data_IF_319796218322
#
_entry.id   IF_319796218322
#
_cell.length_a   1.000
_cell.length_b   1.000
_cell.length_c   1.000
_cell.angle_alpha   90.00
_cell.angle_beta   90.00
_cell.angle_gamma   90.00
#
_symmetry.space_group_name_H-M   'P 1'
#
loop_
_entity.id
_entity.type
_entity.pdbx_description
1 polymer ?
#
# COMPACT_ATOMS: atom_id res chain seq x y z
N UNK A 1 -7.86 13.23 -7.22
CA UNK A 1 -7.94 12.82 -5.62
C UNK A 1 -6.55 12.80 -4.85
N UNK A 2 -6.76 11.05 -5.20
CA UNK A 2 -4.94 11.25 -4.73
C UNK A 2 -4.13 12.15 -5.65
N UNK A 3 -2.91 11.73 -5.01
CA UNK A 3 -1.63 13.17 -5.33
C UNK A 3 -0.23 12.51 -4.93
N UNK A 4 0.50 12.17 -5.62
CA UNK A 4 2.27 12.43 -5.25
C UNK A 4 2.86 13.91 -5.11
N UNK A 5 3.15 14.30 -4.10
CA UNK A 5 3.93 15.60 -3.94
C UNK A 5 5.60 14.57 -4.19
N UNK A 6 5.74 14.75 -5.34
CA UNK A 6 7.51 14.58 -6.18
C UNK A 6 9.01 14.85 -5.24
N UNK A 7 8.55 16.39 -5.01
CA UNK A 7 9.98 16.80 -4.32
C UNK A 7 9.91 16.68 -3.26
N UNK A 8 9.05 15.69 -2.23
CA UNK A 8 9.28 15.41 -0.97
C UNK A 8 8.89 14.27 -0.65
N UNK A 9 8.30 13.20 -1.91
CA UNK A 9 8.12 11.95 -1.23
C UNK A 9 6.82 11.90 -0.42
N UNK A 10 6.30 12.20 -0.85
CA UNK A 10 4.79 12.01 0.09
C UNK A 10 3.16 11.76 -1.07
N UNK A 11 3.04 10.65 -0.95
CA UNK A 11 1.60 10.06 -1.83
C UNK A 11 0.47 10.24 -0.79
N UNK A 12 -0.97 10.83 -0.91
CA UNK A 12 -1.82 11.59 -0.32
C UNK A 12 -2.67 10.36 -0.64
N UNK A 13 -3.77 9.16 -0.87
CA UNK A 13 -4.48 8.82 -1.54
C UNK A 13 -6.24 8.65 -0.50
N UNK A 14 -7.07 8.88 -1.14
CA UNK A 14 -8.01 9.36 -0.96
C UNK A 14 -9.13 8.84 -1.70
N UNK A 15 -10.44 8.05 -1.18
CA UNK A 15 -11.74 7.70 -1.89
C UNK A 15 -12.47 8.51 -1.81
N UNK A 16 -12.50 10.20 -1.15
CA UNK A 16 -13.59 10.93 -1.25
C UNK A 16 -13.00 12.28 -0.46
N UNK A 17 -12.00 13.44 -1.01
CA UNK A 17 -11.25 14.18 -0.29
C UNK A 17 -12.45 15.33 0.20
N UNK A 18 -13.55 15.14 -0.41
CA UNK A 18 -14.84 16.29 -0.25
C UNK A 18 -15.53 15.66 1.16
N UNK A 19 -15.63 14.84 1.43
CA UNK A 19 -16.37 14.48 2.81
C UNK A 19 -15.54 13.16 3.67
N UNK A 20 -15.34 13.74 4.60
CA UNK A 20 -14.45 13.23 5.65
C UNK A 20 -14.90 11.68 6.22
N UNK A 21 -15.84 11.73 5.83
CA UNK A 21 -17.15 10.89 7.16
C UNK A 21 -17.57 9.47 6.28
N UNK A 22 -17.14 9.63 5.03
CA UNK A 22 -16.99 9.21 3.82
C UNK A 22 -15.69 8.55 3.65
N UNK A 23 -14.41 9.82 3.60
CA UNK A 23 -13.39 9.44 3.30
C UNK A 23 -12.78 8.21 3.78
N UNK A 24 -11.87 7.35 3.00
CA UNK A 24 -10.53 6.58 3.79
C UNK A 24 -9.20 7.33 3.09
N UNK A 25 -8.26 7.70 4.22
CA UNK A 25 -7.53 8.56 3.59
C UNK A 25 -5.89 7.50 4.04
N UNK A 26 -5.13 7.29 3.18
CA UNK A 26 -3.99 6.80 2.97
C UNK A 26 -2.92 7.34 3.13
N UNK A 27 -1.90 7.82 4.07
CA UNK A 27 -0.61 8.83 3.45
C UNK A 27 0.22 8.02 3.93
N UNK A 28 1.27 7.86 2.68
CA UNK A 28 2.57 7.71 2.67
C UNK A 28 3.62 8.25 2.56
N UNK A 29 4.83 7.87 2.70
CA UNK A 29 5.94 8.75 3.17
C UNK A 29 7.12 7.95 3.08
N UNK A 30 8.16 8.67 1.89
CA UNK A 30 9.33 7.93 1.41
C UNK A 30 10.31 8.90 0.91
N UNK A 31 10.57 9.77 1.51
CA UNK A 31 11.18 10.85 1.27
C UNK A 31 12.83 10.95 0.84
N UNK A 32 13.22 12.13 0.12
CA UNK A 32 14.76 12.21 -0.08
C UNK A 32 15.00 13.19 0.98
N UNK A 33 14.23 14.03 1.93
CA UNK A 33 15.43 14.45 2.88
C UNK A 33 15.46 13.87 4.27
N UNK A 34 15.38 12.08 4.02
CA UNK A 34 15.63 11.42 5.28
C UNK A 34 14.30 11.78 6.26
N UNK A 35 15.19 11.80 7.41
CA UNK A 35 14.80 12.13 8.95
C UNK A 35 15.54 13.15 9.34
N UNK A 36 15.94 14.22 8.65
CA UNK A 36 16.57 15.67 9.04
C UNK A 36 15.85 16.49 9.69
N UNK A 37 16.43 17.17 10.91
CA UNK A 37 15.77 18.59 10.77
C UNK A 37 14.08 18.29 11.63
N UNK A 38 13.01 18.58 11.25
CA UNK A 38 11.36 18.22 11.68
C UNK A 38 10.62 16.69 10.65
N UNK A 39 11.93 16.70 10.37
CA UNK A 39 11.46 14.50 9.79
C UNK A 39 11.78 13.79 10.79
N UNK A 40 11.02 12.83 10.53
CA UNK A 40 11.13 11.44 11.41
C UNK A 40 11.71 10.55 11.02
N UNK A 41 12.22 9.36 11.70
CA UNK A 41 12.82 8.22 10.77
C UNK A 41 11.91 7.21 10.76
N UNK A 42 10.84 7.97 9.34
CA UNK A 42 9.72 7.24 9.12
C UNK A 42 9.53 6.77 7.31
N UNK A 43 10.78 6.30 7.05
CA UNK A 43 10.71 5.92 5.28
C UNK A 43 9.72 4.89 5.48
N UNK A 44 9.33 4.48 4.35
CA UNK A 44 8.22 3.75 3.94
C UNK A 44 7.17 3.83 4.47
N UNK A 45 6.77 4.70 5.54
CA UNK A 45 5.50 4.66 6.52
C UNK A 45 4.41 5.30 6.20
N UNK A 46 3.37 4.68 6.94
CA UNK A 46 2.20 5.02 6.40
C UNK A 46 1.19 5.11 7.26
N UNK A 47 -0.11 5.96 7.53
CA UNK A 47 -0.75 6.25 7.89
C UNK A 47 -2.46 6.19 7.79
N UNK A 48 -3.32 5.18 8.05
CA UNK A 48 -4.89 5.42 7.54
C UNK A 48 -5.94 6.18 8.60
N UNK A 49 -6.50 7.55 8.01
CA UNK A 49 -8.25 8.15 8.60
C UNK A 49 -9.26 7.27 7.71
N UNK A 50 -10.05 7.02 8.21
CA UNK A 50 -11.21 6.24 8.01
C UNK A 50 -12.44 7.12 8.08
N UNK A 51 -13.24 7.49 7.51
CA UNK A 51 -14.72 7.74 7.97
C UNK A 51 -14.71 8.73 9.43
N UNK A 52 -13.65 9.60 9.43
CA UNK A 52 -13.44 10.58 9.99
C UNK A 52 -12.71 9.95 11.22
N UNK A 53 -12.19 9.08 11.81
CA UNK A 53 -11.55 8.28 12.78
C UNK A 53 -10.15 8.08 12.18
N UNK A 54 -9.32 8.48 13.02
CA UNK A 54 -7.61 7.56 12.28
C UNK A 54 -7.32 6.40 13.24
N UNK A 55 -7.41 5.65 12.19
CA UNK A 55 -6.85 4.10 12.72
C UNK A 55 -5.78 3.47 12.87
N UNK A 56 -4.87 3.99 11.97
CA UNK A 56 -3.73 3.63 11.82
C UNK A 56 -2.61 5.24 12.14
N UNK A 57 -2.37 5.45 13.11
CA UNK A 57 -1.25 6.42 13.41
C UNK A 57 0.20 6.49 13.28
N UNK A 58 0.01 7.42 13.13
CA UNK A 58 2.07 7.85 13.68
C UNK A 58 2.16 8.26 15.15
N UNK A 59 2.55 7.40 16.14
CA UNK A 59 2.23 7.08 17.50
C UNK A 59 3.24 8.12 18.29
N UNK A 60 2.62 8.43 19.23
CA UNK A 60 3.02 9.12 20.40
C UNK A 60 2.66 10.27 20.67
N UNK A 61 3.19 11.29 21.43
CA UNK A 61 2.72 12.68 21.71
C UNK A 61 3.87 13.67 21.41
N UNK A 62 3.76 15.40 21.28
CA UNK A 62 4.86 15.88 21.29
C UNK A 62 4.70 16.90 22.53
N UNK A 63 5.23 16.64 23.45
CA UNK A 63 5.36 17.51 24.58
C UNK A 63 6.49 18.89 24.46
N UNK A 64 7.68 19.09 23.80
CA UNK A 64 8.37 19.77 23.25
C UNK A 64 9.49 19.07 22.64
N UNK A 65 9.99 19.90 21.54
CA UNK A 65 10.88 19.39 20.54
C UNK A 65 12.20 19.20 21.66
N UNK A 66 12.56 17.89 20.96
CA UNK A 66 14.25 17.53 21.73
C UNK A 66 13.90 16.59 23.10
N UNK A 67 12.72 17.06 23.59
CA UNK A 67 12.07 15.52 24.75
C UNK A 67 12.49 14.23 24.75
N UNK A 68 12.81 13.98 25.67
CA UNK A 68 13.19 12.29 25.75
C UNK A 68 12.23 11.20 25.07
N UNK A 69 11.00 11.51 25.27
CA UNK A 69 9.61 10.84 24.51
C UNK A 69 10.13 11.26 22.53
N UNK A 70 9.98 12.79 22.42
CA UNK A 70 10.32 12.99 21.13
C UNK A 70 11.42 12.32 20.42
N UNK A 71 12.73 12.27 21.03
CA UNK A 71 13.65 11.69 20.41
C UNK A 71 13.72 10.50 20.74
N UNK A 72 13.49 9.76 21.82
CA UNK A 72 13.24 8.17 21.96
C UNK A 72 12.18 7.43 21.32
N UNK A 73 10.87 8.49 21.43
CA UNK A 73 10.17 7.70 20.86
C UNK A 73 9.21 8.46 18.78
N UNK A 74 9.07 9.39 19.44
CA UNK A 74 8.28 9.86 18.18
C UNK A 74 9.26 10.34 16.92
N UNK A 75 10.64 10.57 17.14
CA UNK A 75 11.56 10.18 15.97
C UNK A 75 12.10 8.91 15.40
N UNK A 76 11.72 7.81 16.17
CA UNK A 76 12.10 6.87 15.91
C UNK A 76 11.55 5.90 15.04
N UNK A 77 11.77 5.29 14.44
CA UNK A 77 10.45 3.96 13.49
C UNK A 77 10.20 3.07 14.17
N UNK A 78 10.25 3.22 15.34
CA UNK A 78 9.47 1.89 16.05
C UNK A 78 7.92 2.49 16.57
N UNK A 79 7.64 4.01 15.95
CA UNK A 79 6.81 4.82 16.60
C UNK A 79 5.81 4.59 15.56
N UNK A 80 6.29 4.18 13.94
CA UNK A 80 5.98 4.23 12.97
C UNK A 80 5.54 3.30 12.25
N UNK A 81 4.45 2.57 11.22
CA UNK A 81 4.40 1.69 10.15
C UNK A 81 5.11 1.37 9.05
N UNK A 82 5.93 1.05 9.64
CA UNK A 82 7.32 0.30 8.71
C UNK A 82 8.00 -0.89 9.17
N UNK A 83 9.40 -1.40 9.40
CA UNK A 83 9.97 -2.40 9.39
C UNK A 83 10.57 -1.84 10.61
N UNK A 84 11.21 -2.86 11.45
CA UNK A 84 12.69 -2.98 12.62
C UNK A 84 13.19 -4.45 11.66
N UNK A 85 14.70 -3.79 11.41
CA UNK A 85 15.49 -4.92 11.92
C UNK A 85 16.27 -5.14 12.83
N UNK A 86 16.19 -6.38 13.48
CA UNK A 86 16.87 -6.94 14.69
C UNK A 86 16.81 -6.59 15.26
N UNK A 87 15.42 -5.38 16.03
CA UNK A 87 14.49 -4.88 16.76
C UNK A 87 15.39 -3.56 16.26
N UNK A 88 16.01 -2.84 15.56
CA UNK A 88 16.62 -1.54 15.36
C UNK A 88 16.29 -0.71 13.88
N UNK A 89 15.44 0.22 13.92
CA UNK A 89 15.23 1.15 12.68
C UNK A 89 16.05 1.96 11.64
N UNK A 90 15.74 3.12 11.01
CA UNK A 90 16.16 3.96 10.26
C UNK A 90 16.69 5.30 11.66
N UNK A 91 18.54 5.40 10.91
CA UNK A 91 18.74 6.67 12.29
C UNK A 91 17.92 8.06 11.94
N UNK A 92 17.56 8.89 12.80
CA UNK A 92 17.27 10.32 13.41
C UNK A 92 18.13 10.87 12.89
N UNK A 93 17.53 12.53 12.80
CA UNK A 93 18.25 13.87 12.13
C UNK A 93 19.31 12.95 11.07
N UNK A 94 18.91 12.39 9.85
CA UNK A 94 19.85 12.20 8.83
C UNK A 94 19.29 12.36 7.64
N UNK A 95 20.16 13.60 6.86
CA UNK A 95 19.84 13.72 5.77
C UNK A 95 20.09 12.70 4.54
N UNK A 96 20.98 11.69 4.90
CA UNK A 96 21.33 10.75 4.03
C UNK A 96 20.21 9.44 4.21
N UNK A 97 19.80 9.14 5.50
CA UNK A 97 18.51 8.28 5.49
C UNK A 97 17.46 8.07 5.04
N UNK A 98 17.16 8.34 3.65
CA UNK A 98 16.39 8.72 2.08
C UNK A 98 15.62 7.96 2.08
N UNK A 99 14.69 7.96 1.63
CA UNK A 99 13.43 6.92 0.96
C UNK A 99 13.45 7.81 -0.39
N UNK A 100 12.50 6.69 -1.42
CA UNK A 100 12.35 7.12 -2.44
C UNK A 100 10.81 7.09 -2.75
N UNK A 101 9.64 7.54 -3.67
CA UNK A 101 8.58 7.12 -4.19
C UNK A 101 8.95 6.99 -5.29
N UNK A 102 9.19 5.73 -5.83
CA UNK A 102 9.57 4.90 -7.05
C UNK A 102 8.65 5.34 -8.44
N UNK A 103 7.15 5.08 -7.87
CA UNK A 103 5.99 4.84 -8.56
C UNK A 103 4.90 5.37 -8.37
N UNK A 104 3.36 6.13 -8.58
CA UNK A 104 2.70 6.22 -8.69
C UNK A 104 1.56 6.57 -9.42
N UNK A 105 0.45 5.47 -9.36
CA UNK A 105 -1.04 5.68 -10.51
C UNK A 105 -2.11 5.78 -9.41
N UNK A 106 -3.05 6.57 -10.09
CA UNK A 106 -4.20 6.69 -9.61
C UNK A 106 -5.16 6.85 -10.65
N UNK A 107 -6.36 5.60 -10.27
CA UNK A 107 -7.55 5.48 -11.09
C UNK A 107 -8.51 6.00 -10.21
N UNK A 108 -9.87 5.49 -10.62
CA UNK A 108 -11.05 5.62 -9.84
C UNK A 108 -10.91 4.59 -8.83
N UNK A 109 -10.79 3.52 -9.38
CA UNK A 109 -11.11 1.76 -9.10
C UNK A 109 -9.88 1.67 -8.24
N UNK A 110 -8.51 1.94 -8.17
CA UNK A 110 -6.94 1.65 -7.60
C UNK A 110 -6.73 2.90 -7.65
N UNK A 111 -5.58 2.54 -6.44
CA UNK A 111 -4.20 3.67 -5.99
C UNK A 111 -3.16 2.89 -6.01
N UNK A 112 -1.76 2.91 -6.44
CA UNK A 112 -0.69 2.61 -6.61
C UNK A 112 0.36 3.41 -6.38
N UNK A 113 1.50 2.78 -5.19
CA UNK A 113 2.25 3.47 -5.27
C UNK A 113 3.32 2.52 -4.62
N UNK A 114 4.95 3.01 -5.33
CA UNK A 114 6.16 1.80 -4.54
C UNK A 114 6.67 3.50 -3.96
N UNK A 115 6.93 2.41 -2.91
CA UNK A 115 8.68 3.55 -2.20
C UNK A 115 9.88 2.43 -1.56
N UNK A 116 10.95 3.22 -1.76
CA UNK A 116 12.19 2.24 -1.64
C UNK A 116 12.73 3.38 -0.15
N UNK A 117 12.88 2.28 0.43
CA UNK A 117 13.60 2.70 1.70
C UNK A 117 14.86 1.63 2.02
N UNK A 118 15.68 1.46 1.14
CA UNK A 118 16.63 0.86 1.45
C UNK A 118 17.91 2.23 1.99
N UNK A 119 18.08 3.25 1.27
CA UNK A 119 18.93 4.22 2.04
C UNK A 119 19.05 4.96 2.72
N UNK A 120 17.66 4.58 3.45
CA UNK A 120 17.20 4.46 5.18
C UNK A 120 17.60 4.05 6.20
N UNK A 121 18.02 2.84 5.39
CA UNK A 121 18.48 1.92 6.76
C UNK A 121 19.91 1.29 7.06
N UNK A 122 20.46 1.81 5.99
CA UNK A 122 21.90 2.24 5.78
C UNK A 122 22.12 0.80 5.47
N UNK A 123 23.57 0.37 5.75
CA UNK A 123 23.80 -1.65 5.95
C UNK A 123 23.11 -2.21 6.11
N UNK A 124 22.01 -2.05 7.18
CA UNK A 124 20.94 -3.01 7.61
C UNK A 124 20.10 -3.98 6.09
N UNK A 125 19.96 -3.17 5.29
CA UNK A 125 19.36 -3.65 4.08
C UNK A 125 19.96 -3.64 3.35
N UNK A 126 19.36 -4.20 1.75
CA UNK A 126 20.20 -4.32 0.21
C UNK A 126 18.77 -3.86 -0.25
N UNK A 127 17.69 -4.29 0.25
CA UNK A 127 16.57 -3.86 -0.58
C UNK A 127 15.58 -3.85 0.91
N UNK A 128 14.75 -2.57 0.65
CA UNK A 128 13.21 -2.42 1.46
C UNK A 128 12.30 -1.88 -0.27
N UNK A 129 11.72 -2.27 -0.73
CA UNK A 129 10.62 -1.84 -1.28
C UNK A 129 9.42 -2.40 -0.78
N UNK A 130 8.45 -1.76 -0.82
CA UNK A 130 6.62 -1.35 -0.33
C UNK A 130 6.25 -1.19 -1.40
N UNK A 131 5.26 -1.74 -2.04
CA UNK A 131 4.26 -1.70 -2.48
C UNK A 131 2.58 -1.49 -1.95
N UNK A 132 1.92 -0.19 -2.49
CA UNK A 132 0.71 -0.27 -1.64
C UNK A 132 -0.21 -0.35 -3.02
N UNK A 133 -1.34 -1.35 -2.93
CA UNK A 133 -2.39 -1.44 -3.94
C UNK A 133 -3.85 -0.62 -3.02
N UNK A 134 -4.67 0.41 -3.25
CA UNK A 134 -5.45 1.09 -2.40
C UNK A 134 -6.28 0.70 -3.53
N UNK A 135 -7.47 -0.81 -2.95
CA UNK A 135 -8.49 -1.38 -3.96
C UNK A 135 -9.64 -0.41 -3.41
N UNK A 136 -10.32 0.94 -4.06
CA UNK A 136 -11.37 1.55 -3.83
C UNK A 136 -12.50 1.14 -4.48
N UNK A 137 -13.14 1.50 -3.03
CA UNK A 137 -13.09 2.41 -1.63
C UNK A 137 -13.00 1.28 -0.75
N UNK A 138 -12.12 -0.08 -1.30
CA UNK A 138 -12.48 -1.24 0.06
C UNK A 138 -11.74 -1.35 1.17
N UNK A 139 -10.07 -1.58 0.18
CA UNK A 139 -8.91 -2.12 0.82
C UNK A 139 -7.96 -2.03 0.86
N UNK A 140 -6.88 -1.30 1.20
CA UNK A 140 -5.14 -2.09 1.22
C UNK A 140 -4.57 -3.13 1.30
N UNK A 141 -3.97 -3.14 0.40
CA UNK A 141 -3.17 -4.60 -0.02
C UNK A 141 -1.63 -3.96 0.03
N UNK A 142 -0.56 -4.50 0.82
CA UNK A 142 0.58 -3.57 1.43
C UNK A 142 1.33 -5.18 1.40
N UNK A 143 2.35 -5.15 0.31
CA UNK A 143 3.51 -5.89 -0.39
C UNK A 143 5.00 -5.34 0.24
N UNK A 144 5.61 -5.53 1.13
CA UNK A 144 6.78 -5.42 1.50
C UNK A 144 7.86 -6.83 1.28
N UNK A 145 9.03 -5.84 0.37
CA UNK A 145 10.16 -7.13 -0.18
C UNK A 145 11.46 -7.09 0.65
N UNK A 146 12.15 -7.22 1.45
CA UNK A 146 13.15 -7.10 2.21
C UNK A 146 14.36 -7.81 1.93
N UNK A 147 15.49 -7.58 1.76
CA UNK A 147 17.02 -8.30 1.61
C UNK A 147 18.06 -7.45 2.55
N UNK A 148 18.50 -8.79 3.70
CA UNK A 148 19.37 -8.09 4.67
C UNK A 148 21.07 -8.73 4.16
N UNK A 149 22.12 -8.13 4.28
CA UNK A 149 23.40 -8.43 4.23
C UNK A 149 23.76 -9.99 4.96
N UNK A 150 22.87 -9.91 6.03
CA UNK A 150 23.26 -11.21 6.60
C UNK A 150 21.55 -11.58 7.34
N UNK A 151 21.62 -13.32 8.07
CA UNK A 151 20.49 -13.27 8.69
C UNK A 151 19.98 -12.50 9.34
N UNK A 152 18.76 -12.01 9.45
CA UNK A 152 18.30 -11.26 10.51
C UNK A 152 16.87 -11.20 10.56
N UNK A 153 16.13 -10.73 12.05
CA UNK A 153 14.73 -10.42 11.88
C UNK A 153 14.04 -9.17 12.10
N UNK A 154 12.53 -9.87 11.12
CA UNK A 154 12.29 -8.62 10.88
C UNK A 154 10.61 -8.59 12.00
N UNK A 155 10.48 -7.14 11.79
CA UNK A 155 9.62 -6.29 12.36
C UNK A 155 8.54 -5.96 11.81
N UNK A 156 7.00 -6.03 11.43
CA UNK A 156 6.16 -5.38 10.74
C UNK A 156 5.45 -4.26 11.93
N UNK A 157 5.09 -3.15 11.86
CA UNK A 157 4.43 -2.55 13.04
C UNK A 157 3.29 -1.34 12.50
N UNK A 158 2.35 -1.60 13.20
CA UNK A 158 1.16 -0.47 13.29
C UNK A 158 0.97 -0.18 14.42
N UNK A 159 0.16 1.53 14.47
CA UNK A 159 0.20 1.98 15.65
C UNK A 159 -1.26 2.48 15.43
N UNK A 160 -2.25 2.68 16.68
CA UNK A 160 -3.47 2.98 17.01
C UNK A 160 -3.95 3.47 18.52
N UNK A 161 -4.49 4.24 18.23
CA UNK A 161 -5.18 4.95 19.71
C UNK A 161 -5.68 3.86 20.67
N UNK A 162 -6.34 2.51 20.27
CA UNK A 162 -7.10 1.32 20.69
C UNK A 162 -6.51 0.10 20.44
N UNK A 163 -6.51 -0.63 21.71
CA UNK A 163 -5.74 -1.81 21.48
C UNK A 163 -6.42 -2.90 20.34
N UNK A 164 -5.03 -3.24 19.71
CA UNK A 164 -5.21 -4.17 18.92
C UNK A 164 -5.63 -5.69 19.27
N UNK A 165 -7.18 -6.18 18.83
CA UNK A 165 -7.41 -7.29 19.18
C UNK A 165 -7.00 -8.42 17.91
N UNK A 166 -5.90 -9.22 18.18
CA UNK A 166 -5.14 -10.27 17.80
C UNK A 166 -5.68 -11.76 18.03
N UNK A 167 -6.19 -12.27 16.71
CA UNK A 167 -6.25 -14.21 16.43
C UNK A 167 -5.78 -14.47 15.56
N UNK A 168 -4.59 -14.94 15.75
CA UNK A 168 -3.75 -15.40 14.74
C UNK A 168 -2.99 -14.83 14.17
N UNK A 169 -3.20 -15.01 12.55
CA UNK A 169 -2.59 -13.66 11.89
C UNK A 169 -3.11 -12.68 11.94
N UNK A 170 -4.77 -12.45 12.24
CA UNK A 170 -5.71 -11.36 12.21
C UNK A 170 -5.85 -10.22 12.82
N UNK A 171 -5.81 -9.30 13.18
CA UNK A 171 -5.80 -7.91 13.66
C UNK A 171 -7.73 -7.14 13.36
N UNK A 172 -7.78 -6.51 14.28
CA UNK A 172 -8.59 -5.60 14.52
C UNK A 172 -8.91 -4.64 15.51
N UNK A 173 -8.70 -3.45 15.40
CA UNK A 173 -9.31 -2.14 16.10
C UNK A 173 -10.13 -1.32 15.82
N UNK A 174 -10.43 -0.91 17.01
CA UNK A 174 -12.02 0.34 16.58
C UNK A 174 -11.66 1.14 17.06
N UNK A 175 -12.60 2.47 16.48
CA UNK A 175 -12.45 3.57 17.41
C UNK A 175 -13.13 4.37 16.58
N UNK A 176 -13.47 5.43 17.42
CA UNK A 176 -14.97 6.37 16.82
C UNK A 176 -15.98 5.45 16.35
N UNK A 177 -16.29 6.04 14.81
CA UNK A 177 -17.33 5.77 13.83
C UNK A 177 -16.76 4.95 12.57
N UNK A 178 -15.28 3.83 13.50
CA UNK A 178 -14.77 3.46 12.00
C UNK A 178 -14.33 2.07 13.06
N UNK A 179 -13.90 1.10 12.31
CA UNK A 179 -12.97 -0.14 12.45
C UNK A 179 -12.23 -0.13 11.42
N UNK A 180 -11.26 -0.97 11.91
CA UNK A 180 -10.02 -1.91 10.82
C UNK A 180 -9.68 -3.52 11.13
N UNK A 181 -10.22 -3.80 10.26
CA UNK A 181 -9.73 -5.23 10.40
C UNK A 181 -8.90 -5.81 9.38
N UNK A 182 -8.50 -6.86 9.51
CA UNK A 182 -6.94 -6.98 8.57
C UNK A 182 -6.56 -8.41 9.13
N UNK A 183 -5.29 -8.63 8.58
CA UNK A 183 -4.21 -9.64 8.61
C UNK A 183 -2.81 -9.40 7.91
N UNK A 184 -1.85 -10.45 8.37
CA UNK A 184 -1.06 -10.22 7.92
C UNK A 184 -0.26 -11.61 7.53
N UNK A 185 0.52 -11.44 6.50
CA UNK A 185 1.60 -12.82 5.84
C UNK A 185 2.78 -12.59 5.52
N UNK A 186 3.55 -13.57 6.18
CA UNK A 186 5.32 -13.24 5.43
C UNK A 186 5.79 -14.60 4.96
N UNK A 187 6.87 -14.56 4.17
CA UNK A 187 7.81 -15.99 4.30
C UNK A 187 7.99 -16.19 5.58
N UNK A 188 8.00 -15.74 6.17
CA UNK A 188 8.93 -16.37 7.73
C UNK A 188 7.21 -16.67 8.21
N UNK A 189 7.50 -17.72 9.65
CA UNK A 189 7.10 -17.33 10.51
C UNK A 189 6.59 -16.49 11.39
N UNK A 190 5.53 -15.85 11.73
CA UNK A 190 5.29 -14.85 13.05
C UNK A 190 4.63 -15.02 13.95
N UNK A 191 5.21 -13.95 14.44
CA UNK A 191 4.79 -14.31 16.26
C UNK A 191 4.00 -12.38 16.30
N UNK A 192 2.91 -12.62 16.74
CA UNK A 192 2.09 -11.21 16.96
C UNK A 192 2.18 -10.56 18.30
N UNK A 193 2.27 -9.57 18.42
CA UNK A 193 1.19 -8.92 19.66
C UNK A 193 1.52 -7.40 19.46
N UNK A 194 0.81 -7.09 20.59
CA UNK A 194 0.43 -5.71 20.65
C UNK A 194 0.89 -5.22 22.83
N UNK A 195 0.88 -3.83 22.46
CA UNK A 195 1.54 -3.52 23.64
C UNK A 195 1.16 -1.79 23.53
N UNK A 196 1.19 -1.47 24.89
CA UNK A 196 0.56 0.26 24.95
C UNK A 196 2.19 0.87 25.87
N UNK A 197 2.96 0.32 25.87
CA UNK A 197 3.93 0.88 26.53
C UNK A 197 4.98 1.70 25.53
N UNK A 198 5.11 3.34 25.41
CA UNK A 198 6.39 3.51 24.47
C UNK A 198 8.05 3.51 25.12
N UNK A 199 8.68 3.57 24.53
CA UNK A 199 10.20 3.47 24.92
C UNK A 199 10.22 4.76 26.59
N UNK A 200 9.89 5.79 25.97
CA UNK A 200 10.17 6.43 27.20
C UNK A 200 8.18 7.19 27.25
N UNK A 201 7.75 7.41 28.12
CA UNK A 201 6.45 8.19 28.29
C UNK A 201 6.81 9.82 28.00
N UNK A 202 5.55 10.20 27.21
CA UNK A 202 5.69 11.78 27.24
C UNK A 202 5.47 12.46 28.84
N UNK A 203 6.57 13.21 28.47
CA UNK A 203 6.90 14.43 29.89
C UNK A 203 5.36 15.00 30.13
N UNK A 204 5.54 15.42 31.58
CA UNK A 204 4.55 16.28 32.54
C UNK A 204 3.38 17.13 31.27
N UNK A 205 3.65 17.81 30.47
CA UNK A 205 2.44 18.31 29.70
C UNK A 205 1.83 17.99 29.05
N UNK A 206 1.92 16.11 28.70
CA UNK A 206 1.38 14.96 28.19
C UNK A 206 1.55 13.91 28.81
N UNK A 207 1.88 13.81 30.06
CA UNK A 207 2.16 12.91 30.75
C UNK A 207 0.25 12.03 30.62
N UNK A 208 -0.28 12.59 31.30
CA UNK A 208 -1.72 12.15 31.38
C UNK A 208 -2.61 11.99 29.67
N UNK A 209 -2.13 12.20 28.92
CA UNK A 209 -2.66 11.78 27.60
C UNK A 209 -2.94 10.29 27.31
N UNK A 210 -4.32 9.91 26.83
CA UNK A 210 -4.41 8.61 26.40
C UNK A 210 -3.58 7.25 26.29
N UNK A 211 -3.20 6.52 26.86
CA UNK A 211 -1.87 5.45 26.12
C UNK A 211 -2.29 5.24 24.65
N UNK A 212 -1.63 4.67 24.06
CA UNK A 212 -1.47 4.63 22.53
C UNK A 212 -0.99 3.30 22.49
N UNK A 213 -1.69 2.24 21.46
CA UNK A 213 -1.77 1.00 21.20
C UNK A 213 -0.32 0.47 20.19
N UNK A 214 0.33 -0.40 19.95
CA UNK A 214 1.76 -0.76 19.22
C UNK A 214 1.57 -1.87 18.91
N UNK A 215 1.00 -2.27 17.85
CA UNK A 215 1.35 -4.24 17.33
C UNK A 215 2.81 -4.35 16.21
N UNK A 216 2.71 -5.37 16.65
CA UNK A 216 4.39 -6.22 15.88
C UNK A 216 4.03 -7.13 15.31
N UNK A 217 4.17 -7.51 14.27
CA UNK A 217 4.39 -8.92 13.26
C UNK A 217 5.55 -9.35 13.48
N UNK A 218 6.64 -10.23 14.41
CA UNK A 218 7.88 -10.06 14.24
C UNK A 218 8.05 -11.65 13.86
N UNK A 219 9.24 -11.84 12.37
CA UNK A 219 9.57 -13.13 12.29
C UNK A 219 10.00 -13.69 13.56
N UNK A 220 9.84 -14.86 13.62
CA UNK A 220 10.74 -16.14 14.64
C UNK A 220 11.35 -16.59 14.27
N UNK A 221 11.81 -16.45 12.71
CA UNK A 221 13.38 -17.41 12.40
C UNK A 221 13.86 -15.57 11.54
N UNK A 222 15.33 -15.98 11.65
CA UNK A 222 15.82 -15.35 10.93
C UNK A 222 16.46 -15.39 9.63
N UNK A 223 16.45 -14.73 8.76
CA UNK A 223 17.01 -14.86 6.87
C UNK A 223 17.32 -13.74 6.29
N UNK A 224 18.12 -13.76 5.12
CA UNK A 224 18.68 -12.69 4.85
C UNK A 224 17.32 -12.21 4.11
N UNK A 225 16.18 -12.82 3.79
CA UNK A 225 15.13 -12.56 2.73
C UNK A 225 13.64 -12.67 3.65
N UNK A 226 12.74 -11.59 3.37
CA UNK A 226 10.91 -11.69 3.98
C UNK A 226 10.48 -10.43 3.13
N UNK A 227 9.12 -11.45 2.55
CA UNK A 227 7.98 -10.71 2.54
C UNK A 227 7.22 -10.74 3.46
N UNK A 228 6.36 -9.57 3.25
CA UNK A 228 4.98 -9.66 3.90
C UNK A 228 4.11 -8.97 3.29
N UNK A 229 2.99 -9.45 3.28
CA UNK A 229 1.64 -9.31 2.41
C UNK A 229 0.71 -9.08 3.51
N UNK A 230 0.20 -7.51 3.72
CA UNK A 230 -1.25 -7.39 4.63
C UNK A 230 -2.14 -6.75 3.45
N UNK A 231 -3.83 -7.40 4.26
CA UNK A 231 -4.43 -7.11 3.63
C UNK A 231 -5.00 -5.87 5.38
N UNK A 232 -5.73 -4.92 4.83
CA UNK A 232 -6.07 -4.00 5.76
C UNK A 232 -7.48 -3.01 5.04
N UNK A 233 -8.38 -3.55 5.78
CA UNK A 233 -9.98 -3.22 5.26
C UNK A 233 -10.60 -2.07 6.40
N UNK A 234 -10.18 -1.18 6.21
CA UNK A 234 -11.16 0.20 7.41
C UNK A 234 -12.57 0.07 6.64
N UNK A 235 -13.45 0.68 7.83
CA UNK A 235 -15.17 -0.15 7.68
C UNK A 235 -15.38 0.94 8.70
N UNK A 236 -16.64 1.53 8.55
CA UNK A 236 -17.84 2.04 9.10
C UNK A 236 -17.93 0.88 10.38
N UNK A 237 -17.94 1.38 11.79
CA UNK A 237 -17.92 0.43 12.44
C UNK A 237 -19.38 -0.15 12.65
N UNK A 238 -20.45 0.27 11.94
CA UNK A 238 -21.41 -0.97 12.01
C UNK A 238 -21.93 -2.09 11.20
N UNK A 239 -20.70 -1.43 9.83
CA UNK A 239 -20.47 -2.54 8.81
C UNK A 239 -20.31 -3.94 9.55
N UNK A 240 -20.70 -5.30 9.26
CA UNK A 240 -20.52 -6.56 9.78
C UNK A 240 -19.94 -7.15 8.41
N UNK A 241 -20.04 -7.08 7.36
CA UNK A 241 -19.40 -7.21 6.26
C UNK A 241 -18.03 -8.18 6.59
N UNK A 242 -17.36 -8.96 6.66
CA UNK A 242 -15.83 -9.94 6.62
C UNK A 242 -15.58 -10.13 5.17
N UNK A 243 -14.27 -10.30 5.17
CA UNK A 243 -13.81 -10.62 3.91
C UNK A 243 -13.04 -11.57 4.11
N UNK A 244 -12.50 -12.87 2.79
CA UNK A 244 -12.01 -14.32 2.75
C UNK A 244 -10.60 -13.91 1.97
N UNK A 245 -9.98 -14.34 2.20
CA UNK A 245 -8.76 -14.17 1.57
C UNK A 245 -7.57 -15.81 1.61
N UNK A 246 -7.05 -16.08 -0.05
CA UNK A 246 -6.68 -17.14 -0.13
C UNK A 246 -5.31 -16.40 -0.40
N UNK A 247 -3.86 -17.07 0.09
CA UNK A 247 -2.64 -16.61 -0.10
C UNK A 247 -1.85 -17.98 -1.44
N UNK A 248 -1.40 -17.50 -1.98
CA UNK A 248 -0.67 -18.59 -3.25
C UNK A 248 0.91 -18.04 -3.29
N UNK A 249 2.11 -18.31 -3.16
CA UNK A 249 3.15 -17.69 -2.81
C UNK A 249 3.27 -15.75 -2.60
N UNK A 250 3.71 -15.29 -2.97
CA UNK A 250 3.73 -14.19 -3.04
C UNK A 250 2.41 -12.86 -3.88
N UNK A 251 1.05 -13.71 -3.69
CA UNK A 251 0.24 -13.09 -4.13
C UNK A 251 -1.28 -13.49 -3.20
N UNK A 252 -2.08 -12.84 -3.15
CA UNK A 252 -3.19 -12.76 -2.79
C UNK A 252 -4.45 -12.63 -3.64
N UNK A 253 -5.27 -13.62 -3.49
CA UNK A 253 -7.11 -13.64 -3.39
C UNK A 253 -7.28 -13.05 -2.39
N UNK A 254 -8.46 -12.06 -2.90
CA UNK A 254 -9.56 -11.43 -1.82
C UNK A 254 -10.70 -11.25 -2.35
N UNK A 255 -11.91 -11.98 -1.87
CA UNK A 255 -13.03 -11.60 -1.83
C UNK A 255 -13.70 -10.94 -0.62
N UNK A 256 -14.61 -9.75 -1.34
CA UNK A 256 -14.72 -8.78 0.26
C UNK A 256 -16.19 -8.08 -0.80
N UNK A 257 -17.07 -7.86 -0.42
CA UNK A 257 -18.77 -7.75 -0.36
C UNK A 257 -18.98 -8.97 -2.18
N UNK A 258 -19.16 -7.69 -3.01
CA UNK A 258 -19.02 -8.45 -4.38
C UNK A 258 -18.06 -8.47 -4.85
N UNK A 259 -17.13 -8.04 -4.40
CA UNK A 259 -15.45 -7.69 -5.24
C UNK A 259 -14.59 -8.72 -5.02
N UNK A 260 -13.92 -9.54 -6.06
CA UNK A 260 -12.99 -10.67 -6.22
C UNK A 260 -11.63 -9.66 -6.64
N UNK A 261 -10.56 -9.61 -5.94
CA UNK A 261 -9.10 -9.23 -6.70
C UNK A 261 -8.09 -10.04 -6.31
N UNK A 262 -7.21 -10.49 -7.20
CA UNK A 262 -6.25 -11.17 -7.42
C UNK A 262 -5.04 -10.00 -7.23
N UNK A 263 -3.79 -10.41 -6.63
CA UNK A 263 -2.81 -9.56 -6.83
C UNK A 263 -1.51 -10.40 -6.65
N UNK A 264 -0.53 -10.40 -7.52
CA UNK A 264 0.51 -10.96 -7.95
C UNK A 264 1.49 -9.75 -7.19
N UNK A 265 2.62 -10.33 -6.61
CA UNK A 265 3.85 -10.08 -6.54
C UNK A 265 4.29 -10.93 -6.75
N UNK A 266 4.31 -11.84 -7.70
CA UNK A 266 5.11 -12.96 -8.25
C UNK A 266 4.96 -13.29 -9.43
N UNK A 267 5.83 -14.32 -10.29
CA UNK A 267 5.32 -14.49 -11.53
C UNK A 267 3.96 -14.95 -11.77
N UNK A 268 3.56 -15.89 -11.23
CA UNK A 268 2.26 -16.46 -11.56
C UNK A 268 1.79 -17.26 -9.96
N UNK A 269 0.75 -16.94 -10.00
CA UNK A 269 -1.04 -17.35 -9.12
C UNK A 269 -1.73 -17.14 -9.50
N UNK A 270 -3.09 -17.95 -8.77
CA UNK A 270 -4.08 -18.03 -9.06
C UNK A 270 -4.64 -18.16 -10.54
N UNK A 271 -4.11 -18.76 -11.31
CA UNK A 271 -4.37 -18.91 -12.90
C UNK A 271 -3.51 -17.56 -13.63
N UNK A 272 -3.13 -16.25 -13.13
CA UNK A 272 -2.76 -15.37 -13.54
C UNK A 272 -1.73 -15.28 -13.58
N UNK A 273 -0.90 -14.48 -14.77
CA UNK A 273 0.71 -14.42 -14.79
C UNK A 273 1.03 -13.18 -15.49
N UNK A 274 2.19 -12.89 -14.59
CA UNK A 274 2.78 -11.31 -15.27
C UNK A 274 4.26 -11.38 -15.28
N UNK A 275 4.96 -10.54 -16.33
CA UNK A 275 6.27 -10.30 -16.50
C UNK A 275 6.60 -9.17 -15.64
N UNK A 276 5.42 -8.44 -14.79
CA UNK A 276 5.64 -7.02 -13.96
C UNK A 276 6.24 -7.44 -12.98
N UNK A 277 6.56 -6.14 -12.10
CA UNK A 277 7.22 -6.33 -10.46
C UNK A 277 5.76 -6.76 -9.77
N UNK A 278 4.59 -6.18 -10.28
CA UNK A 278 3.63 -6.59 -9.48
C UNK A 278 2.50 -6.22 -10.68
N UNK A 279 1.21 -6.98 -9.88
CA UNK A 279 -0.29 -6.88 -10.90
C UNK A 279 -1.20 -7.50 -10.65
N UNK A 280 -2.84 -6.79 -10.51
CA UNK A 280 -4.20 -7.33 -9.79
C UNK A 280 -4.67 -7.43 -11.11
N UNK A 281 -5.86 -8.27 -10.68
CA UNK A 281 -7.18 -8.25 -11.56
C UNK A 281 -8.27 -8.12 -10.29
N UNK A 282 -8.86 -6.59 -10.67
CA UNK A 282 -10.76 -7.19 -9.89
C UNK A 282 -11.32 -7.11 -10.35
N UNK A 283 -12.62 -7.75 -10.08
CA UNK A 283 -13.95 -8.41 -10.29
C UNK A 283 -14.95 -7.65 -9.58
N UNK A 284 -16.18 -7.23 -10.36
CA UNK A 284 -16.94 -6.94 -9.55
C UNK A 284 -18.67 -7.73 -9.82
N UNK A 285 -19.04 -8.69 -9.63
CA UNK A 285 -20.11 -9.63 -9.90
C UNK A 285 -19.73 -9.95 -11.20
N UNK A 286 -18.42 -10.51 -10.81
CA UNK A 286 -17.71 -11.14 -11.91
C UNK A 286 -16.52 -10.63 -13.54
N UNK A 287 -16.90 -9.38 -13.31
CA UNK A 287 -17.29 -8.46 -14.79
C UNK A 287 -15.17 -7.77 -13.93
N UNK A 288 -14.83 -7.87 -14.83
CA UNK A 288 -13.54 -6.96 -14.51
C UNK A 288 -13.69 -5.55 -14.53
N UNK A 289 -13.32 -4.75 -13.97
CA UNK A 289 -13.18 -3.66 -13.23
C UNK A 289 -11.97 -2.83 -12.67
N UNK A 290 -11.16 -3.57 -12.78
CA UNK A 290 -10.00 -2.51 -12.47
C UNK A 290 -8.74 -3.81 -13.17
N UNK A 291 -7.84 -3.13 -13.70
CA UNK A 291 -6.52 -4.09 -14.23
C UNK A 291 -4.75 -3.13 -13.87
N UNK A 292 -4.21 -3.69 -13.41
CA UNK A 292 -3.14 -3.05 -12.91
C UNK A 292 -2.08 -3.72 -13.17
N UNK A 293 -0.94 -3.36 -13.35
CA UNK A 293 0.54 -3.96 -13.94
C UNK A 293 2.00 -2.73 -13.57
N UNK A 294 2.73 -3.14 -12.70
CA UNK A 294 3.66 -2.24 -12.31
C UNK A 294 5.14 -3.02 -13.07
N UNK A 295 5.63 -2.10 -13.29
CA UNK A 295 7.13 -2.13 -14.24
C UNK A 295 7.12 -3.39 -15.44
N UNK A 296 6.32 -3.71 -16.11
CA UNK A 296 5.67 -5.08 -16.75
C UNK A 296 5.51 -4.72 -18.18
N UNK A 297 4.96 -5.75 -18.90
CA UNK A 297 4.39 -5.59 -20.08
C UNK A 297 3.30 -6.85 -20.54
N UNK A 298 2.81 -7.74 -19.83
CA UNK A 298 2.12 -8.56 -20.05
C UNK A 298 1.30 -8.95 -18.37
N UNK A 299 0.14 -8.93 -18.76
CA UNK A 299 -0.77 -9.81 -17.58
C UNK A 299 -2.15 -10.31 -18.09
N UNK A 300 -1.93 -12.16 -18.35
CA UNK A 300 -2.99 -12.74 -18.82
C UNK A 300 -3.85 -13.93 -17.20
N UNK A 301 -4.29 -14.42 -17.75
CA UNK A 301 -5.38 -15.20 -16.74
C UNK A 301 -5.55 -16.43 -17.92
N UNK A 302 -4.85 -17.64 -17.60
CA UNK A 302 -4.91 -18.92 -18.47
C UNK A 302 -4.36 -18.80 -19.79
N UNK A 303 -4.92 -18.90 -20.80
CA UNK A 303 -4.74 -18.51 -21.76
C UNK A 303 -4.57 -17.18 -22.66
N UNK A 304 -5.64 -16.52 -21.30
CA UNK A 304 -5.97 -14.73 -22.81
C UNK A 304 -4.98 -13.80 -21.68
N UNK A 305 -4.40 -13.04 -22.42
CA UNK A 305 -4.01 -12.09 -22.30
C UNK A 305 -5.17 -10.69 -21.71
N UNK A 306 -4.68 -10.64 -20.73
CA UNK A 306 -5.94 -9.35 -20.26
C UNK A 306 -5.40 -7.98 -20.18
N UNK A 307 -4.48 -7.68 -20.95
CA UNK A 307 -3.38 -6.60 -20.89
C UNK A 307 -2.07 -6.69 -21.38
N UNK A 308 -1.91 -6.29 -22.22
CA UNK A 308 -0.62 -5.89 -23.00
C UNK A 308 -0.32 -4.64 -23.01
N UNK A 309 1.16 -4.02 -22.83
CA UNK A 309 1.96 -2.81 -23.02
C UNK A 309 3.00 -3.34 -24.51
N UNK A 310 2.92 -2.13 -24.93
CA UNK A 310 4.01 -2.29 -26.19
C UNK A 310 5.76 -2.30 -25.83
N UNK A 311 6.00 -1.78 -24.32
CA UNK A 311 7.16 -1.68 -23.48
C UNK A 311 6.75 -1.60 -22.59
N UNK A 312 7.71 -2.19 -21.71
CA UNK A 312 7.99 -2.92 -20.04
C UNK A 312 6.93 -0.87 -19.47
N UNK A 313 6.52 -0.89 -18.52
CA UNK A 313 5.66 0.72 -17.78
C UNK A 313 4.98 0.16 -16.69
N UNK A 314 4.47 1.03 -16.03
CA UNK A 314 3.33 1.26 -15.10
C UNK A 314 1.99 1.35 -15.67
N UNK A 315 0.92 0.81 -15.68
CA UNK A 315 -0.63 0.86 -15.80
C UNK A 315 -1.46 0.78 -14.88
N UNK A 316 -2.24 0.94 -14.55
CA UNK A 316 -3.71 0.98 -14.02
C UNK A 316 -5.03 1.30 -14.85
N UNK A 317 -5.73 0.32 -15.04
CA UNK A 317 -6.94 0.54 -15.87
C UNK A 317 -8.26 0.19 -14.90
N UNK A 318 -9.23 1.10 -15.04
CA UNK A 318 -10.69 0.90 -14.50
C UNK A 318 -11.45 0.89 -15.74
N UNK A 319 -12.48 0.31 -15.58
CA UNK A 319 -14.24 -0.23 -16.83
C UNK A 319 -14.88 0.24 -15.56
N UNK A 320 -15.58 0.79 -15.91
CA UNK A 320 -16.86 1.51 -15.37
C UNK A 320 -17.97 1.76 -16.68
N UNK A 321 -18.83 0.61 -16.31
CA UNK A 321 -19.93 0.20 -17.45
C UNK A 321 -19.08 0.45 -18.74
N UNK A 322 -19.43 1.73 -19.34
CA UNK A 322 -18.97 1.56 -20.85
C UNK A 322 -17.96 2.47 -21.16
N UNK A 323 -17.11 2.97 -20.13
CA UNK A 323 -16.16 3.98 -19.84
C UNK A 323 -14.28 3.13 -19.34
N UNK A 324 -13.46 3.31 -20.00
CA UNK A 324 -12.33 2.88 -19.97
C UNK A 324 -11.65 3.89 -19.95
N UNK A 325 -11.02 3.97 -17.94
CA UNK A 325 -9.89 5.30 -17.57
C UNK A 325 -8.57 4.62 -17.19
N UNK A 326 -7.54 5.00 -18.23
CA UNK A 326 -6.29 4.60 -18.20
C UNK A 326 -5.34 5.77 -17.53
N UNK A 327 -4.65 5.28 -16.52
CA UNK A 327 -3.24 6.56 -15.97
C UNK A 327 -2.15 5.49 -15.57
N UNK A 328 -1.36 6.39 -15.61
CA UNK A 328 -0.01 6.24 -15.74
C UNK A 328 0.85 7.49 -15.31
N UNK A 329 2.12 7.35 -15.22
CA UNK A 329 2.96 8.53 -15.00
C UNK A 329 3.42 9.29 -16.02
N UNK A 330 2.64 10.43 -16.34
CA UNK A 330 2.43 11.29 -17.14
C UNK A 330 3.94 11.83 -17.75
N UNK A 331 5.11 11.19 -17.10
CA UNK A 331 6.71 11.73 -17.59
C UNK A 331 6.77 10.44 -18.19
N UNK A 332 6.22 9.41 -18.48
CA UNK A 332 6.37 8.43 -19.38
C UNK A 332 5.16 8.35 -20.55
N UNK A 333 5.47 8.77 -21.84
CA UNK A 333 4.51 8.99 -22.91
C UNK A 333 5.16 7.99 -23.89
N UNK A 334 4.22 8.16 -24.95
CA UNK A 334 4.73 6.87 -25.85
C UNK A 334 4.21 5.58 -25.64
N UNK A 335 3.02 5.10 -25.25
CA UNK A 335 3.00 3.95 -24.57
C UNK A 335 1.76 3.30 -25.77
N UNK A 336 1.62 2.15 -26.39
CA UNK A 336 0.22 1.42 -26.91
C UNK A 336 0.34 0.15 -25.57
N UNK A 337 -0.99 0.34 -25.33
CA UNK A 337 -1.93 -0.77 -24.49
C UNK A 337 -2.82 -1.71 -25.32
N UNK A 338 -2.97 -3.05 -24.88
CA UNK A 338 -4.27 -3.94 -26.13
C UNK A 338 -4.15 -3.88 -24.53
N UNK A 339 -6.31 -4.28 -24.44
CA UNK A 339 -7.11 -4.78 -23.31
C UNK A 339 -8.06 -5.50 -23.77
N UNK A 340 -8.23 -6.91 -23.19
CA UNK A 340 -9.29 -7.69 -23.65
C UNK A 340 -10.55 -7.35 -22.90
N UNK A 341 -11.63 -6.84 -23.80
CA UNK A 341 -12.99 -6.36 -23.77
C UNK A 341 -13.44 -6.83 -23.95
N UNK A 342 -14.83 -7.28 -23.69
CA UNK A 342 -15.81 -7.95 -24.66
C UNK A 342 -17.03 -7.31 -24.92
N UNK A 343 -16.79 -5.51 -24.75
CA UNK A 343 -17.61 -4.91 -25.57
C UNK A 343 -16.86 -3.65 -25.80
N UNK A 344 -17.25 -2.80 -27.16
CA UNK A 344 -16.74 -1.81 -27.20
C UNK A 344 -16.78 -0.76 -26.09
N UNK A 345 -16.10 0.39 -25.70
CA UNK A 345 -15.98 1.05 -24.77
C UNK A 345 -16.95 2.35 -25.61
N UNK A 346 -18.14 3.21 -24.98
CA UNK A 346 -18.40 4.58 -25.55
C UNK A 346 -17.33 5.36 -24.86
N UNK A 347 -16.36 5.31 -23.89
CA UNK A 347 -15.42 6.35 -24.33
C UNK A 347 -14.44 5.98 -23.36
N UNK A 348 -12.55 6.23 -24.09
CA UNK A 348 -11.47 6.08 -23.35
C UNK A 348 -11.01 7.17 -23.44
N UNK A 349 -10.48 7.34 -21.10
CA UNK A 349 -9.94 8.72 -20.55
C UNK A 349 -9.04 8.28 -20.39
N UNK A 350 -8.13 8.86 -20.40
CA UNK A 350 -6.49 9.26 -19.57
C UNK A 350 -6.42 10.29 -18.60
N UNK A 351 -6.31 10.01 -17.42
CA UNK A 351 -5.95 11.18 -16.28
C UNK A 351 -7.63 11.84 -15.99
N UNK A 352 -8.47 11.46 -16.22
CA UNK A 352 -9.85 11.98 -16.31
C UNK A 352 -9.81 12.98 -17.39
N UNK A 353 -9.31 12.67 -18.44
CA UNK A 353 -9.49 13.49 -19.91
C UNK A 353 -10.04 12.35 -21.34
N UNK A 354 -11.11 12.66 -21.87
CA UNK A 354 -11.36 11.80 -22.55
C UNK A 354 -10.22 12.24 -24.38
N UNK A 355 -9.46 10.75 -24.46
CA UNK A 355 -9.15 10.72 -25.59
C UNK A 355 -9.42 10.12 -27.45
N UNK A 356 -9.07 10.75 -28.10
CA UNK A 356 -9.01 9.77 -29.30
C UNK A 356 -8.68 8.98 -30.05
N UNK A 357 -7.08 8.99 -29.36
CA UNK A 357 -6.15 7.89 -29.84
C UNK A 357 -6.72 6.47 -29.33
N UNK A 358 -7.43 5.64 -29.67
CA UNK A 358 -7.92 4.39 -29.69
C UNK A 358 -8.74 3.75 -30.82
N UNK A 359 -8.70 2.35 -30.58
CA UNK A 359 -9.52 1.90 -31.47
C UNK A 359 -10.20 0.22 -30.88
N UNK A 360 -11.04 -0.34 -31.46
CA UNK A 360 -11.61 -1.49 -31.04
C UNK A 360 -11.95 -1.95 -32.22
N UNK A 361 -11.22 -3.67 -31.67
CA UNK A 361 -11.34 -4.73 -32.94
C UNK A 361 -12.22 -5.86 -32.24
N UNK A 362 -13.34 -5.49 -33.10
CA UNK A 362 -15.13 -6.05 -32.71
C UNK A 362 -14.43 -7.99 -32.59
N UNK A 363 -14.23 -8.03 -33.64
CA UNK A 363 -13.78 -9.50 -34.18
C UNK A 363 -12.85 -10.36 -32.99
N UNK A 364 -11.98 -9.74 -32.51
CA UNK A 364 -10.73 -9.94 -31.60
C UNK A 364 -11.42 -9.30 -30.08
N UNK A 365 -12.39 -8.48 -29.74
CA UNK A 365 -13.08 -8.77 -28.41
C UNK A 365 -11.47 -7.72 -28.11
N UNK A 366 -10.64 -6.77 -28.57
CA UNK A 366 -9.65 -5.83 -28.13
C UNK A 366 -9.93 -4.49 -28.23
N UNK A 367 -9.65 -3.89 -27.23
CA UNK A 367 -8.97 -2.50 -27.39
C UNK A 367 -7.84 -2.25 -27.16
N UNK A 368 -7.52 -1.01 -28.24
CA UNK A 368 -6.48 -0.89 -28.58
C UNK A 368 -6.40 1.23 -28.03
N UNK A 369 -5.03 1.36 -27.01
CA UNK A 369 -5.07 2.52 -26.80
C UNK A 369 -3.88 3.12 -27.04
N UNK A 370 -3.21 4.40 -27.72
CA UNK A 370 -2.18 4.95 -27.54
C UNK A 370 -2.24 6.32 -26.57
N UNK A 371 -1.17 5.83 -25.81
CA UNK A 371 -1.02 6.94 -24.56
C UNK A 371 0.30 7.88 -25.40
N UNK A 372 -0.07 9.21 -26.23
CA UNK A 372 0.50 10.16 -26.62
C UNK A 372 1.15 10.96 -25.52
#
# INVERSE_FOLDING_TARGET
QSRFFRDVGWVSMHTDLADGYENIHVLFKSSPYGSYSHSHADQNAFTIEAFGTPLIISSGYYPYYGSPHHTQWTNQTISKSTILVDGTGQPINSLTAKGEIKDFISTNALDYTLGDANKAYGSKLRQYDRQILFVKPHFLLIYDELEAPRDSSFEWLLHARKEFQITENKIKVEGGSAKLIGEINSTLPLKLSATNKFTVDPEERHANKPKQWHFKAETTEKAKEASFIAILVPQKKADTATYEAVYQDKAAKILYKNTETIALFTEKAFNCETDGRSASVTREEGEIVSLHIAGGRVLSEGSDTLLKLSREGSVSITIDKEKVSVSRDILEEGLTLTLKLDKAPSEVLRDKKSITSWQYLEEEKLLEITLE
#
